data_IF_920438338614
#
_entry.id   IF_920438338614
#
_cell.length_a   1.000
_cell.length_b   1.000
_cell.length_c   1.000
_cell.angle_alpha   90.00
_cell.angle_beta   90.00
_cell.angle_gamma   90.00
#
_symmetry.space_group_name_H-M   'P 1'
#
loop_
_entity.id
_entity.type
_entity.pdbx_description
1 polymer ?
#
# COMPACT_ATOMS: atom_id res chain seq x y z
N UNK A 1 -13.15 -26.92 -27.76
CA UNK A 1 -11.78 -26.51 -26.79
C UNK A 1 -13.14 -25.71 -25.75
N UNK A 2 -13.00 -25.52 -24.55
CA UNK A 2 -13.26 -25.30 -23.03
C UNK A 2 -12.26 -24.58 -23.00
N UNK A 3 -12.42 -22.74 -23.25
CA UNK A 3 -11.86 -21.85 -22.39
C UNK A 3 -11.52 -22.14 -21.45
N UNK A 4 -10.16 -22.36 -21.12
CA UNK A 4 -9.58 -22.24 -20.00
C UNK A 4 -9.38 -21.12 -19.42
N UNK A 5 -10.60 -20.14 -18.90
CA UNK A 5 -10.48 -18.82 -18.54
C UNK A 5 -10.57 -18.96 -17.06
N UNK A 6 -10.71 -17.97 -15.79
CA UNK A 6 -10.79 -17.71 -14.86
C UNK A 6 -12.14 -16.36 -14.78
N UNK A 7 -12.84 -16.33 -13.51
CA UNK A 7 -13.61 -14.92 -13.61
C UNK A 7 -12.55 -14.42 -12.99
N UNK A 8 -12.45 -12.97 -13.55
CA UNK A 8 -11.47 -11.69 -13.01
C UNK A 8 -12.20 -10.52 -13.33
N UNK A 9 -11.30 -9.53 -12.51
CA UNK A 9 -12.06 -8.15 -12.79
C UNK A 9 -11.28 -7.44 -13.33
N UNK A 10 -12.01 -7.15 -14.97
CA UNK A 10 -11.49 -6.15 -15.46
C UNK A 10 -11.03 -4.59 -14.77
N UNK A 11 -9.99 -3.94 -15.53
CA UNK A 11 -9.27 -2.49 -15.48
C UNK A 11 -9.76 -2.04 -16.86
N UNK A 12 -9.97 -0.30 -16.46
CA UNK A 12 -9.80 0.57 -17.73
C UNK A 12 -8.68 0.29 -18.71
N UNK A 13 -7.14 -0.36 -17.89
CA UNK A 13 -6.00 -0.25 -18.78
C UNK A 13 -6.02 -1.89 -19.89
N UNK A 14 -7.36 -2.51 -19.47
CA UNK A 14 -7.17 -3.73 -20.39
C UNK A 14 -6.65 -4.87 -19.37
N UNK A 15 -6.00 -4.68 -18.16
CA UNK A 15 -5.85 -5.81 -17.58
C UNK A 15 -6.75 -6.50 -16.18
N UNK A 16 -6.61 -7.80 -16.26
CA UNK A 16 -7.50 -8.68 -15.99
C UNK A 16 -6.69 -9.13 -14.34
N UNK A 17 -7.69 -8.48 -12.97
CA UNK A 17 -6.87 -8.42 -11.69
C UNK A 17 -8.04 -10.10 -10.81
N UNK A 18 -6.94 -10.90 -10.33
CA UNK A 18 -7.56 -12.08 -9.75
C UNK A 18 -8.45 -11.75 -8.27
N UNK A 19 -8.60 -10.26 -7.85
CA UNK A 19 -8.63 -10.07 -6.82
C UNK A 19 -9.15 -8.38 -7.00
N UNK A 20 -10.43 -7.62 -5.48
CA UNK A 20 -11.00 -6.50 -5.93
C UNK A 20 -10.69 -6.04 -4.62
N UNK A 21 -9.71 -4.87 -4.17
CA UNK A 21 -9.43 -4.72 -2.86
C UNK A 21 -9.01 -2.65 -3.09
N UNK A 22 -9.83 -2.56 -1.82
CA UNK A 22 -9.36 -0.86 -1.60
C UNK A 22 -7.81 -1.06 -1.08
N UNK A 23 -7.20 0.05 -1.14
CA UNK A 23 -6.04 0.50 -0.51
C UNK A 23 -6.59 1.64 0.02
N UNK A 24 -5.71 1.51 1.66
CA UNK A 24 -6.27 3.20 2.50
C UNK A 24 -4.53 3.14 2.27
N UNK A 25 -3.74 4.05 1.74
CA UNK A 25 -2.21 3.98 2.02
C UNK A 25 -2.26 5.41 3.06
N UNK A 26 -1.00 5.32 3.93
CA UNK A 26 -1.03 6.35 5.24
C UNK A 26 0.17 7.04 4.29
N UNK A 27 0.41 8.15 4.31
CA UNK A 27 1.54 9.40 4.03
C UNK A 27 2.41 9.30 4.93
N UNK A 28 2.34 9.35 6.19
CA UNK A 28 2.82 9.05 7.13
C UNK A 28 2.67 8.64 8.62
N UNK A 29 3.57 8.40 9.34
CA UNK A 29 3.55 7.04 10.48
C UNK A 29 2.19 7.83 11.73
N UNK A 30 1.97 9.15 11.33
CA UNK A 30 0.90 9.82 12.37
C UNK A 30 -0.14 9.41 11.90
N UNK A 31 -0.74 8.81 10.28
CA UNK A 31 -1.92 8.57 9.81
C UNK A 31 -2.23 7.20 9.71
N UNK A 32 -1.24 6.28 10.53
CA UNK A 32 -1.15 4.75 10.37
C UNK A 32 -2.61 4.40 11.35
N UNK A 33 -2.82 5.50 12.18
CA UNK A 33 -3.59 4.27 12.94
C UNK A 33 -4.92 5.04 12.38
N UNK A 34 -5.36 5.72 11.47
CA UNK A 34 -6.45 6.01 10.69
C UNK A 34 -6.60 5.31 9.58
N UNK A 35 -5.19 5.11 9.07
CA UNK A 35 -5.91 4.13 7.89
C UNK A 35 -6.27 2.77 8.49
N UNK A 36 -5.49 2.12 9.05
CA UNK A 36 -5.97 0.71 10.29
C UNK A 36 -7.50 1.07 10.43
N UNK A 37 -7.67 1.93 10.70
CA UNK A 37 -9.61 2.20 11.78
C UNK A 37 -10.57 2.17 10.31
N UNK A 38 -9.94 2.38 9.34
CA UNK A 38 -10.56 2.71 7.75
C UNK A 38 -10.78 1.20 7.20
N UNK A 39 -9.73 0.54 7.29
CA UNK A 39 -9.79 -0.85 6.75
C UNK A 39 -10.58 -1.74 7.50
N UNK A 40 -10.34 -1.79 8.91
CA UNK A 40 -11.25 -2.47 9.73
C UNK A 40 -12.43 -2.50 9.47
N UNK A 41 -13.51 -1.23 9.42
CA UNK A 41 -14.86 -1.18 9.38
C UNK A 41 -15.04 -1.35 8.29
N UNK A 42 -14.65 -1.74 7.20
CA UNK A 42 -14.99 -2.26 5.45
C UNK A 42 -14.51 -3.50 5.25
N UNK A 43 -15.37 -3.98 4.61
CA UNK A 43 -14.65 -5.91 3.81
C UNK A 43 -14.10 -5.41 2.89
N UNK A 44 -12.83 -6.66 1.94
CA UNK A 44 -12.05 -6.00 0.97
C UNK A 44 -11.30 -4.60 1.03
N UNK A 45 -11.26 -4.16 2.30
CA UNK A 45 -10.38 -3.19 2.19
C UNK A 45 -9.22 -3.22 2.74
N UNK A 46 -7.62 -2.69 2.61
CA UNK A 46 -6.45 -2.91 3.10
C UNK A 46 -5.81 -1.74 3.49
N UNK A 47 -5.18 -1.59 4.87
CA UNK A 47 -4.14 -0.80 5.27
C UNK A 47 -2.92 -0.82 4.71
N UNK A 48 -2.13 -0.04 4.02
CA UNK A 48 -0.91 0.30 3.38
C UNK A 48 -0.30 0.93 4.53
N UNK A 49 0.68 0.87 5.35
CA UNK A 49 1.24 1.72 6.02
C UNK A 49 2.58 2.46 6.22
N UNK A 50 2.87 3.64 7.02
CA UNK A 50 4.33 4.08 6.36
C UNK A 50 4.78 3.56 7.37
N UNK A 51 6.00 2.88 7.17
CA UNK A 51 6.98 2.03 8.39
C UNK A 51 7.77 3.17 9.36
N UNK A 52 8.66 4.14 8.83
CA UNK A 52 8.92 5.15 9.43
C UNK A 52 7.98 6.45 9.91
N UNK A 53 8.45 7.16 10.91
CA UNK A 53 8.30 8.70 11.55
C UNK A 53 9.22 9.48 10.86
N UNK A 54 8.80 10.62 11.05
CA UNK A 54 9.36 12.23 9.79
C UNK A 54 10.83 12.16 10.63
N UNK A 55 11.79 11.90 10.24
CA UNK A 55 13.36 12.21 10.44
C UNK A 55 13.80 10.86 11.07
N UNK A 56 13.12 9.63 10.97
CA UNK A 56 13.55 8.47 11.27
C UNK A 56 14.47 7.53 9.92
N UNK A 57 14.35 8.52 8.73
CA UNK A 57 15.64 7.89 8.08
C UNK A 57 16.66 8.50 8.35
N UNK A 58 17.50 7.41 9.09
CA UNK A 58 18.65 7.22 9.43
C UNK A 58 19.34 7.50 7.75
N UNK A 59 20.17 8.70 7.99
CA UNK A 59 21.02 9.02 7.21
C UNK A 59 22.11 8.04 7.42
N UNK A 60 22.30 7.08 5.99
CA UNK A 60 23.68 6.37 5.74
C UNK A 60 24.71 7.93 6.44
N UNK A 61 25.62 7.45 7.50
CA UNK A 61 26.86 8.19 7.21
C UNK A 61 27.08 8.21 6.31
N UNK A 62 27.02 8.84 5.38
CA UNK A 62 27.75 9.32 3.86
C UNK A 62 28.96 9.94 4.81
N UNK A 63 30.23 10.03 4.96
CA UNK A 63 31.28 10.14 5.29
C UNK A 63 31.22 11.41 5.08
N UNK A 64 30.91 12.69 4.49
CA UNK A 64 31.19 14.10 3.94
C UNK A 64 31.35 14.69 5.08
N UNK A 65 33.19 14.22 4.79
CA UNK A 65 33.83 15.51 5.56
C UNK A 65 33.19 16.52 7.20
N UNK A 66 34.04 16.14 7.83
CA UNK A 66 34.16 17.00 9.16
C UNK A 66 35.56 17.50 8.58
N UNK A 67 36.40 18.55 8.49
CA UNK A 67 36.72 19.37 8.47
C UNK A 67 36.83 20.73 7.77
#
# INVERSE_FOLDING_TARGET
MMDEGFLGYSRSNGKVGIRIKIAVISSVVCANTVARRIAEKLDNVVAITHPHGCGQFTKYKIPIYYD
#
